data_IF_432182324148
#
_entry.id   IF_432182324148
#
_cell.length_a   1.000
_cell.length_b   1.000
_cell.length_c   1.000
_cell.angle_alpha   90.00
_cell.angle_beta   90.00
_cell.angle_gamma   90.00
#
_symmetry.space_group_name_H-M   'P 1'
#
loop_
_entity.id
_entity.type
_entity.pdbx_description
1 polymer ?
#
# COMPACT_ATOMS: atom_id res chain seq x y z
N UNK A 1 -4.18 0.48 -18.30
CA UNK A 1 -4.77 -1.30 -17.93
C UNK A 1 -6.42 -1.35 -17.37
N UNK A 2 -7.20 -1.40 -17.43
CA UNK A 2 -8.21 -2.08 -17.11
C UNK A 2 -8.99 -3.21 -16.65
N UNK A 3 -9.29 -3.88 -15.70
CA UNK A 3 -9.66 -4.92 -15.15
C UNK A 3 -11.04 -5.36 -14.02
N UNK A 4 -12.02 -5.61 -14.24
CA UNK A 4 -13.16 -5.64 -13.40
C UNK A 4 -13.55 -7.29 -13.30
N UNK A 5 -13.36 -7.47 -11.85
CA UNK A 5 -13.54 -8.65 -11.18
C UNK A 5 -14.65 -8.59 -10.08
N UNK A 6 -15.44 -10.05 -10.73
CA UNK A 6 -16.48 -10.05 -9.74
C UNK A 6 -16.69 -11.57 -9.84
N UNK A 7 -17.27 -12.23 -8.04
CA UNK A 7 -16.81 -13.36 -7.98
C UNK A 7 -15.94 -14.02 -7.96
N UNK A 8 -14.33 -13.28 -8.38
CA UNK A 8 -12.94 -14.18 -7.84
C UNK A 8 -12.74 -14.06 -9.37
N UNK A 9 -13.92 -13.61 -10.46
CA UNK A 9 -13.34 -14.07 -12.04
C UNK A 9 -13.30 -12.54 -12.45
N UNK A 10 -12.35 -12.27 -13.51
CA UNK A 10 -12.09 -11.01 -14.55
C UNK A 10 -13.27 -11.45 -15.47
N UNK A 11 -14.11 -10.49 -15.33
CA UNK A 11 -15.41 -10.06 -16.39
C UNK A 11 -15.09 -9.51 -17.32
N UNK A 12 -13.86 -8.46 -17.26
CA UNK A 12 -13.32 -7.57 -18.01
C UNK A 12 -11.57 -7.62 -18.23
N UNK A 13 -11.21 -7.29 -19.43
CA UNK A 13 -9.83 -7.42 -19.27
C UNK A 13 -9.54 -6.75 -20.27
N UNK A 14 -8.54 -5.43 -20.63
CA UNK A 14 -8.05 -5.16 -21.80
C UNK A 14 -7.02 -3.75 -21.17
N UNK A 15 -6.03 -3.70 -22.06
CA UNK A 15 -5.00 -3.23 -22.56
C UNK A 15 -5.22 -1.76 -23.49
N UNK A 16 -4.66 -0.43 -23.34
CA UNK A 16 -4.95 0.21 -24.07
C UNK A 16 -3.90 1.31 -24.50
N UNK A 17 -3.74 1.64 -24.93
CA UNK A 17 -2.46 2.63 -25.66
C UNK A 17 -0.79 2.11 -25.70
N UNK A 18 0.04 2.86 -25.71
CA UNK A 18 1.20 2.80 -25.10
C UNK A 18 1.75 3.00 -23.49
N UNK A 19 3.28 2.30 -23.79
CA UNK A 19 3.46 2.04 -22.18
C UNK A 19 4.53 3.42 -22.48
N UNK A 20 5.44 3.08 -23.89
CA UNK A 20 6.18 4.56 -23.73
C UNK A 20 5.94 4.81 -25.51
N UNK A 21 5.56 6.14 -25.55
CA UNK A 21 5.39 6.87 -26.57
C UNK A 21 6.28 7.13 -27.71
N UNK A 22 7.87 7.29 -27.21
CA UNK A 22 8.69 7.08 -27.90
C UNK A 22 8.93 6.57 -29.31
N UNK A 23 8.98 5.15 -28.27
CA UNK A 23 8.91 3.66 -28.95
C UNK A 23 7.75 3.23 -29.34
N UNK A 24 6.53 3.70 -29.44
CA UNK A 24 5.51 3.16 -30.07
C UNK A 24 5.24 1.61 -29.25
N UNK A 25 5.80 1.75 -28.22
CA UNK A 25 5.40 0.25 -27.10
C UNK A 25 4.20 -0.09 -26.53
N UNK A 26 3.51 -0.93 -26.96
CA UNK A 26 1.69 -1.29 -26.39
C UNK A 26 1.84 -1.65 -25.14
N UNK A 27 0.76 -0.73 -23.86
CA UNK A 27 0.91 -1.08 -22.74
C UNK A 27 0.23 -2.70 -22.97
N UNK A 28 1.27 -3.93 -22.09
CA UNK A 28 0.95 -5.21 -21.97
C UNK A 28 0.04 -5.61 -20.78
N UNK A 29 -0.35 -7.34 -20.68
CA UNK A 29 -0.59 -7.30 -19.27
C UNK A 29 0.43 -7.32 -18.49
N UNK A 30 1.88 -7.59 -19.14
CA UNK A 30 2.55 -7.44 -17.89
C UNK A 30 4.05 -6.36 -18.10
N UNK A 31 2.59 -5.16 -18.32
CA UNK A 31 3.50 -4.11 -17.98
C UNK A 31 3.21 -3.02 -16.38
N UNK A 32 4.37 -3.05 -15.70
CA UNK A 32 4.58 -2.10 -14.66
C UNK A 32 4.29 -1.00 -14.37
N UNK A 33 3.11 -0.42 -13.79
CA UNK A 33 3.30 0.81 -13.34
C UNK A 33 4.20 1.36 -11.63
N UNK A 34 4.26 2.50 -11.89
CA UNK A 34 4.60 3.25 -10.36
C UNK A 34 2.73 3.55 -9.98
N UNK A 35 1.92 2.62 -9.41
CA UNK A 35 0.59 2.86 -8.78
C UNK A 35 0.54 3.84 -7.80
N UNK A 36 1.64 4.34 -6.88
CA UNK A 36 1.72 5.60 -6.19
C UNK A 36 0.61 5.50 -4.61
N UNK A 37 0.03 6.23 -4.41
CA UNK A 37 -0.75 5.95 -3.10
C UNK A 37 -1.41 4.43 -3.02
N UNK A 38 -1.87 3.80 -4.31
CA UNK A 38 -2.40 2.28 -4.23
C UNK A 38 -1.15 1.66 -3.37
N UNK A 39 -0.04 1.44 -3.18
CA UNK A 39 1.04 1.08 -2.49
C UNK A 39 0.71 1.10 -1.18
N UNK A 40 0.26 2.02 -0.67
CA UNK A 40 -0.44 1.82 1.04
C UNK A 40 -1.09 1.10 1.08
N UNK A 41 -1.86 0.30 0.97
CA UNK A 41 -3.06 -0.77 1.07
C UNK A 41 -2.36 -1.73 1.07
N UNK A 42 -1.54 -2.16 0.60
CA UNK A 42 -0.08 -3.38 0.68
C UNK A 42 0.40 -3.10 1.80
N UNK A 43 1.00 -2.36 2.25
CA UNK A 43 2.00 -2.20 3.44
C UNK A 43 1.06 -2.02 4.42
N UNK A 44 -0.50 -1.62 4.83
CA UNK A 44 -1.39 -1.51 5.47
C UNK A 44 -1.68 -3.51 5.76
N UNK A 45 -2.08 -3.75 4.73
CA UNK A 45 -1.95 -5.45 4.31
C UNK A 45 -0.51 -6.08 5.58
N UNK A 46 0.51 -6.04 5.14
CA UNK A 46 1.76 -6.23 5.78
C UNK A 46 1.59 -6.08 7.21
N UNK A 47 0.79 -4.85 7.60
CA UNK A 47 1.08 -4.76 9.02
C UNK A 47 0.06 -5.39 9.62
N UNK A 48 -1.25 -5.69 8.95
CA UNK A 48 -2.48 -6.72 10.11
C UNK A 48 -2.36 -7.93 9.76
N UNK A 49 -1.09 -8.67 8.40
CA UNK A 49 -0.62 -9.81 8.48
C UNK A 49 0.87 -9.96 10.16
N UNK A 50 1.27 -8.82 10.28
CA UNK A 50 1.82 -9.04 11.44
C UNK A 50 1.66 -9.42 12.74
N UNK A 51 0.32 -8.01 12.93
CA UNK A 51 -0.55 -8.08 13.66
C UNK A 51 -1.58 -9.35 14.68
N UNK A 52 -1.67 -10.00 13.02
CA UNK A 52 -2.50 -11.24 13.36
C UNK A 52 -1.60 -12.11 13.63
N UNK A 53 -0.20 -11.95 13.58
CA UNK A 53 0.94 -12.70 13.57
C UNK A 53 1.32 -12.57 15.72
N UNK A 54 0.67 -11.60 16.36
CA UNK A 54 1.00 -11.18 17.30
C UNK A 54 3.10 -10.72 17.21
N UNK A 55 3.33 -10.52 16.00
CA UNK A 55 4.02 -9.60 15.93
C UNK A 55 4.43 -8.73 16.15
N UNK A 56 3.31 -7.66 16.14
CA UNK A 56 3.23 -6.26 16.46
C UNK A 56 1.93 -6.01 16.95
N UNK A 57 2.20 -5.09 18.19
CA UNK A 57 0.04 -4.47 18.13
C UNK A 57 0.20 -3.12 17.59
N UNK A 58 -1.11 -3.38 17.10
CA UNK A 58 -1.80 -2.01 16.46
C UNK A 58 -1.63 -0.94 16.99
N UNK A 59 -1.64 -0.60 18.34
CA UNK A 59 -1.53 -0.08 19.83
C UNK A 59 -0.16 0.02 20.29
N UNK A 60 1.22 -0.41 19.74
CA UNK A 60 2.32 -0.26 20.07
C UNK A 60 2.42 0.93 19.85
N UNK A 61 3.37 1.63 20.17
CA UNK A 61 3.69 3.08 20.20
C UNK A 61 5.33 2.61 18.96
N UNK A 62 5.28 3.72 18.30
CA UNK A 62 6.23 3.63 17.23
C UNK A 62 7.60 3.98 17.58
N UNK A 63 8.01 4.60 18.57
CA UNK A 63 9.58 4.49 19.16
C UNK A 63 10.02 2.91 19.31
N UNK A 64 8.86 1.95 19.78
CA UNK A 64 9.50 0.49 19.79
C UNK A 64 9.96 -0.14 18.59
N UNK A 65 9.77 0.74 17.82
CA UNK A 65 10.26 -0.25 16.61
C UNK A 65 10.98 0.75 15.69
N UNK A 66 10.84 2.10 15.56
CA UNK A 66 12.12 3.30 15.25
C UNK A 66 12.43 3.98 16.48
N UNK A 67 13.13 3.73 16.92
CA UNK A 67 14.01 4.40 18.31
C UNK A 67 14.33 5.97 18.04
N UNK A 68 14.94 6.10 16.67
CA UNK A 68 15.80 7.36 16.13
C UNK A 68 14.47 8.32 15.90
N UNK A 69 12.64 7.97 15.78
CA UNK A 69 12.02 9.10 15.29
C UNK A 69 11.69 9.99 16.81
N UNK A 70 12.07 11.15 16.74
CA UNK A 70 11.55 12.09 18.06
C UNK A 70 10.51 11.24 19.25
N UNK A 71 10.75 11.95 20.42
CA UNK A 71 9.70 11.44 20.95
C UNK A 71 8.59 12.77 21.06
N UNK A 72 6.79 12.40 20.40
CA UNK A 72 5.97 13.32 20.43
C UNK A 72 5.32 13.98 21.91
N UNK A 73 4.93 14.72 22.06
CA UNK A 73 4.23 14.87 23.31
C UNK A 73 2.93 13.56 23.32
N UNK A 74 2.24 13.35 22.21
CA UNK A 74 1.51 12.45 22.55
C UNK A 74 2.36 10.76 21.63
N UNK A 75 1.89 10.14 22.41
CA UNK A 75 2.72 8.75 21.89
C UNK A 75 1.77 8.49 20.11
N UNK A 76 2.54 8.51 19.43
CA UNK A 76 2.37 8.05 17.89
C UNK A 76 1.92 6.56 18.08
N UNK A 77 1.02 5.70 17.45
CA UNK A 77 0.87 4.00 17.55
C UNK A 77 0.80 3.94 16.21
N UNK A 78 1.27 2.60 15.99
CA UNK A 78 1.01 2.24 14.85
C UNK A 78 -0.51 2.16 13.99
N UNK A 79 -1.46 1.95 14.90
CA UNK A 79 -2.77 2.16 14.05
C UNK A 79 -2.43 3.96 14.04
N UNK A 80 -2.45 4.93 14.64
CA UNK A 80 -2.42 6.45 13.93
C UNK A 80 -1.89 6.04 12.57
N UNK A 81 -0.69 5.77 12.29
CA UNK A 81 -0.03 6.00 11.01
C UNK A 81 -0.89 5.55 9.97
N UNK A 82 -1.52 4.19 10.04
CA UNK A 82 -2.46 3.48 9.01
C UNK A 82 -3.51 4.30 8.90
N UNK A 83 -4.27 4.81 9.54
CA UNK A 83 -5.63 5.56 9.33
C UNK A 83 -5.18 7.07 9.60
N UNK A 84 -4.25 7.67 9.18
CA UNK A 84 -3.71 8.72 8.94
C UNK A 84 -4.33 9.72 10.10
N UNK A 85 -4.21 9.44 11.18
CA UNK A 85 -4.73 10.26 12.36
C UNK A 85 -3.48 10.59 13.32
N UNK A 86 -2.10 10.24 12.96
CA UNK A 86 -0.91 10.64 13.91
C UNK A 86 -0.81 12.25 13.54
N UNK A 87 -1.14 13.44 12.59
CA UNK A 87 -1.00 14.40 12.28
C UNK A 87 0.83 14.93 11.95
N UNK A 88 1.15 13.49 11.19
CA UNK A 88 1.78 13.72 10.33
C UNK A 88 1.57 13.25 8.83
#
# INVERSE_FOLDING_TARGET
ALGVISRGKFIYKRCYWMAILEHGAPITPDSVFDVGSTSKQFTAACIALLARRRKLSLDDNIQKYLPEIPRYRHPVTIRHLIHHISGL
#
